data_IF_790978772081
#
_entry.id   IF_790978772081
#
_cell.length_a   1.000
_cell.length_b   1.000
_cell.length_c   1.000
_cell.angle_alpha   90.00
_cell.angle_beta   90.00
_cell.angle_gamma   90.00
#
_symmetry.space_group_name_H-M   'P 1'
#
loop_
_entity.id
_entity.type
_entity.pdbx_description
1 polymer ?
#
# COMPACT_ATOMS: atom_id res chain seq x y z
N UNK A 1 -18.68 29.06 12.37
CA UNK A 1 -18.57 28.28 11.78
C UNK A 1 -19.00 27.08 11.83
N UNK A 2 -17.61 26.03 12.54
CA UNK A 2 -18.15 24.73 13.25
C UNK A 2 -19.10 24.19 14.23
N UNK A 3 -19.36 25.54 14.92
CA UNK A 3 -20.49 25.17 16.06
C UNK A 3 -22.10 25.11 15.19
N UNK A 4 -21.97 25.14 14.13
CA UNK A 4 -23.68 24.61 13.27
C UNK A 4 -24.01 23.15 12.98
N UNK A 5 -22.81 22.77 12.73
CA UNK A 5 -22.85 20.80 12.09
C UNK A 5 -23.35 20.32 12.68
N UNK A 6 -24.36 20.21 13.96
CA UNK A 6 -24.64 19.19 14.60
C UNK A 6 -24.13 17.65 15.13
N UNK A 7 -22.87 17.74 15.13
CA UNK A 7 -22.39 16.50 14.43
C UNK A 7 -20.98 16.67 15.74
N UNK A 8 -21.23 16.55 16.83
CA UNK A 8 -19.80 16.01 17.68
C UNK A 8 -18.59 15.48 17.47
N UNK A 9 -18.93 14.11 16.39
CA UNK A 9 -17.70 13.74 15.81
C UNK A 9 -16.70 14.13 15.36
N UNK A 10 -17.55 15.07 14.13
CA UNK A 10 -16.63 15.84 12.86
C UNK A 10 -15.85 17.29 13.68
N UNK A 11 -16.52 18.23 15.13
CA UNK A 11 -15.93 19.01 15.53
C UNK A 11 -14.66 18.35 16.44
N UNK A 12 -14.75 17.60 17.15
CA UNK A 12 -13.71 16.60 17.96
C UNK A 12 -12.52 16.37 16.80
N UNK A 13 -12.87 15.60 15.85
CA UNK A 13 -11.72 14.98 14.90
C UNK A 13 -10.84 16.67 13.72
N UNK A 14 -11.94 17.59 13.78
CA UNK A 14 -11.26 18.67 13.26
C UNK A 14 -10.22 19.47 14.60
N UNK A 15 -10.70 19.47 15.62
CA UNK A 15 -9.70 19.90 16.79
C UNK A 15 -8.76 19.39 16.88
N UNK A 16 -8.76 17.41 16.82
CA UNK A 16 -7.70 16.70 16.40
C UNK A 16 -6.70 16.91 15.70
N UNK A 17 -6.92 17.07 14.45
CA UNK A 17 -6.33 17.30 13.27
C UNK A 17 -5.50 18.72 13.31
N UNK A 18 -6.09 19.57 13.92
CA UNK A 18 -5.67 20.96 14.35
C UNK A 18 -4.34 20.75 15.28
N UNK A 19 -4.68 20.22 16.34
CA UNK A 19 -3.43 19.77 16.99
C UNK A 19 -1.80 18.76 16.88
N UNK A 20 -2.78 17.82 16.32
CA UNK A 20 -1.99 17.05 15.72
C UNK A 20 -1.38 17.73 14.18
N UNK A 21 -1.49 18.69 13.60
CA UNK A 21 -1.09 19.23 12.72
C UNK A 21 0.02 20.26 13.06
N UNK A 22 -0.52 21.02 14.10
CA UNK A 22 0.20 21.93 15.04
C UNK A 22 1.61 21.43 15.34
N UNK A 23 1.29 20.56 16.00
CA UNK A 23 2.59 19.28 16.85
C UNK A 23 3.55 18.68 15.51
N UNK A 24 3.10 18.87 14.69
CA UNK A 24 3.94 18.27 13.87
C UNK A 24 4.57 19.61 12.49
N UNK A 25 3.95 20.60 12.70
CA UNK A 25 4.74 22.09 11.66
C UNK A 25 4.95 22.85 12.79
N UNK A 26 4.88 23.34 13.69
CA UNK A 26 5.40 24.47 14.63
C UNK A 26 6.57 24.08 15.41
N UNK A 27 7.38 25.35 14.95
CA UNK A 27 8.64 25.19 15.40
C UNK A 27 8.84 25.78 16.84
N UNK A 28 8.66 25.18 17.85
CA UNK A 28 8.60 25.16 19.45
C UNK A 28 9.42 24.25 19.62
N UNK A 29 10.72 24.39 20.09
CA UNK A 29 11.28 22.84 21.23
C UNK A 29 10.33 23.47 22.89
N UNK A 30 10.56 22.14 23.11
CA UNK A 30 11.52 20.30 22.56
C UNK A 30 10.10 19.79 22.35
N UNK A 31 9.28 19.78 22.14
CA UNK A 31 8.08 19.25 21.82
C UNK A 31 7.81 19.14 20.26
N UNK A 32 7.55 20.25 19.64
CA UNK A 32 6.60 20.84 18.14
C UNK A 32 7.84 20.53 17.61
N UNK A 33 7.27 20.40 16.12
CA UNK A 33 7.91 20.05 14.93
C UNK A 33 8.31 18.49 14.65
N UNK A 34 7.19 17.83 14.66
CA UNK A 34 7.86 16.40 14.78
C UNK A 34 8.03 15.93 13.00
N UNK A 35 7.81 16.79 12.23
CA UNK A 35 8.11 16.49 11.05
C UNK A 35 10.00 17.37 10.60
N UNK A 36 10.35 17.51 11.53
CA UNK A 36 11.73 17.56 11.65
C UNK A 36 12.72 16.47 11.72
N UNK A 37 12.01 15.28 12.99
CA UNK A 37 12.63 14.43 13.22
C UNK A 37 11.90 13.61 13.56
N UNK A 38 11.75 12.54 12.45
CA UNK A 38 10.78 11.66 11.91
C UNK A 38 10.85 10.26 13.29
N UNK A 39 11.89 10.34 13.92
CA UNK A 39 12.62 9.33 14.84
C UNK A 39 12.10 9.56 16.17
N UNK A 40 11.76 11.31 16.26
CA UNK A 40 11.48 11.88 17.43
C UNK A 40 9.46 11.41 17.49
N UNK A 41 9.57 11.84 16.19
CA UNK A 41 8.22 12.23 16.14
C UNK A 41 6.93 10.94 16.52
N UNK A 42 7.58 10.00 15.66
CA UNK A 42 7.30 8.70 16.14
C UNK A 42 7.62 8.02 17.88
N UNK A 43 8.90 8.42 17.85
CA UNK A 43 8.77 8.10 19.80
C UNK A 43 7.60 9.01 20.58
N UNK A 44 7.47 10.30 20.40
CA UNK A 44 6.49 10.76 21.35
C UNK A 44 4.89 10.53 20.87
N UNK A 45 4.77 10.21 19.70
CA UNK A 45 3.24 9.27 19.27
C UNK A 45 3.22 7.79 19.76
N UNK A 46 3.97 7.20 19.56
CA UNK A 46 4.13 5.79 20.12
C UNK A 46 4.36 5.57 21.51
N UNK A 47 4.94 6.61 22.29
CA UNK A 47 5.66 6.63 23.68
C UNK A 47 6.35 5.29 23.59
N UNK A 48 7.09 5.35 23.14
CA UNK A 48 8.40 4.34 22.93
C UNK A 48 9.24 4.27 22.11
N UNK A 49 10.72 3.54 22.11
CA UNK A 49 11.41 3.97 20.93
C UNK A 49 11.15 2.96 19.82
N UNK A 50 11.04 3.44 18.74
CA UNK A 50 10.68 2.76 18.05
C UNK A 50 11.18 1.38 17.25
N UNK A 51 10.49 0.11 17.84
CA UNK A 51 11.07 -0.85 17.41
C UNK A 51 10.73 -1.85 16.18
N UNK A 52 11.94 -1.83 15.55
CA UNK A 52 12.11 -2.38 14.15
C UNK A 52 11.58 -4.01 14.62
N UNK A 53 10.56 -4.14 15.01
CA UNK A 53 9.70 -5.63 15.43
C UNK A 53 9.32 -6.21 14.27
N UNK A 54 9.53 -7.56 13.60
CA UNK A 54 9.98 -8.63 12.65
C UNK A 54 8.47 -8.24 11.72
N UNK A 55 7.29 -8.65 12.36
CA UNK A 55 6.35 -7.72 11.47
C UNK A 55 5.98 -6.88 11.18
N UNK A 56 6.66 -5.59 11.63
CA UNK A 56 6.79 -4.20 10.58
C UNK A 56 7.72 -4.08 9.99
N UNK A 57 9.20 -4.75 9.92
CA UNK A 57 10.16 -5.11 9.00
C UNK A 57 9.70 -6.13 7.84
N UNK A 58 8.65 -6.98 8.16
CA UNK A 58 8.37 -8.12 6.98
C UNK A 58 7.01 -7.20 6.13
N UNK A 59 6.03 -6.28 7.06
CA UNK A 59 4.77 -5.29 6.71
C UNK A 59 5.69 -4.65 5.42
N UNK A 60 6.64 -4.06 5.89
CA UNK A 60 7.33 -2.84 5.18
C UNK A 60 7.82 -3.54 3.87
N UNK A 61 8.74 -4.32 4.02
CA UNK A 61 8.88 -5.22 2.66
C UNK A 61 8.07 -5.91 1.88
N UNK A 62 7.06 -6.08 2.55
CA UNK A 62 5.91 -6.67 1.39
C UNK A 62 5.22 -5.65 0.92
N UNK A 63 4.87 -4.27 1.48
CA UNK A 63 5.02 -2.92 0.98
C UNK A 63 5.16 -2.16 -0.11
N UNK A 64 6.45 -2.59 -0.11
CA UNK A 64 7.65 -2.02 -0.61
C UNK A 64 7.94 -2.61 -2.22
N UNK A 65 7.67 -4.12 -2.12
CA UNK A 65 7.39 -4.97 -2.96
C UNK A 65 5.92 -4.94 -4.04
N UNK A 66 4.66 -4.54 -3.29
CA UNK A 66 3.59 -4.42 -4.02
C UNK A 66 4.26 -3.21 -4.99
N UNK A 67 4.40 -1.77 -4.11
CA UNK A 67 4.37 -0.62 -4.99
C UNK A 67 5.26 -0.38 -6.06
N UNK A 68 6.21 -1.42 -5.59
CA UNK A 68 7.28 -1.64 -7.30
C UNK A 68 6.26 -2.49 -8.16
N UNK A 69 5.76 -3.05 -8.08
CA UNK A 69 4.59 -4.02 -8.76
C UNK A 69 3.19 -2.99 -9.64
N UNK A 70 3.22 -2.10 -8.77
CA UNK A 70 2.13 -1.13 -8.96
C UNK A 70 2.18 -0.53 -10.25
N UNK A 71 3.24 0.47 -9.69
CA UNK A 71 4.43 1.37 -10.46
C UNK A 71 4.58 0.58 -11.76
N UNK A 72 4.55 -0.69 -12.09
CA UNK A 72 5.35 -1.32 -13.46
C UNK A 72 3.71 -1.32 -13.83
N UNK A 73 2.72 -1.62 -13.37
CA UNK A 73 0.93 -1.67 -13.69
C UNK A 73 0.78 -0.15 -14.32
N UNK A 74 0.92 0.59 -13.80
CA UNK A 74 1.00 2.24 -13.42
C UNK A 74 1.51 2.47 -14.69
N UNK A 75 2.72 2.25 -15.30
CA UNK A 75 3.46 2.80 -16.49
C UNK A 75 2.65 2.02 -17.92
N UNK A 76 1.79 1.04 -17.50
CA UNK A 76 1.33 0.08 -18.95
C UNK A 76 0.21 1.35 -19.54
N UNK A 77 -0.53 1.95 -19.35
CA UNK A 77 -1.75 2.37 -20.08
C UNK A 77 -0.83 4.41 -20.22
N UNK A 78 0.37 4.22 -19.41
CA UNK A 78 0.57 5.51 -19.88
C UNK A 78 1.57 5.51 -20.77
N UNK A 79 1.89 4.03 -21.40
CA UNK A 79 3.72 4.41 -23.00
C UNK A 79 3.02 5.30 -23.99
N UNK A 80 2.05 5.69 -24.41
CA UNK A 80 1.55 6.57 -25.75
C UNK A 80 1.94 7.61 -24.90
N UNK A 81 1.35 8.30 -23.78
CA UNK A 81 1.87 9.38 -22.98
C UNK A 81 3.31 10.11 -23.07
N UNK A 82 4.01 8.38 -22.26
CA UNK A 82 5.64 8.89 -21.70
C UNK A 82 6.39 9.03 -22.92
N UNK A 83 5.68 7.91 -24.59
CA UNK A 83 6.56 7.95 -25.69
C UNK A 83 6.81 9.59 -26.50
N UNK A 84 5.75 10.22 -25.83
CA UNK A 84 5.53 12.15 -26.53
C UNK A 84 5.77 12.93 -25.79
N UNK A 85 6.29 12.31 -24.74
CA UNK A 85 7.26 13.01 -23.64
C UNK A 85 8.43 12.94 -23.92
N UNK A 86 9.44 11.69 -24.92
CA UNK A 86 10.62 11.09 -24.96
C UNK A 86 10.88 10.96 -23.45
N UNK A 87 9.97 10.06 -23.04
CA UNK A 87 10.39 9.32 -21.75
C UNK A 87 10.09 7.55 -22.04
N UNK A 88 11.64 7.20 -21.58
CA UNK A 88 11.82 5.37 -21.73
C UNK A 88 11.68 4.70 -20.64
N UNK A 89 10.24 4.88 -19.93
CA UNK A 89 9.94 4.16 -19.15
C UNK A 89 9.74 2.21 -19.01
N UNK A 90 9.91 0.98 -18.29
CA UNK A 90 10.38 0.07 -18.64
C UNK A 90 9.01 -0.50 -19.60
N UNK A 91 7.82 -0.11 -19.89
CA UNK A 91 7.09 -1.04 -20.94
C UNK A 91 7.26 -0.65 -22.28
N UNK A 92 7.85 0.75 -22.15
CA UNK A 92 8.71 1.39 -23.54
C UNK A 92 9.88 0.18 -24.11
N UNK A 93 10.65 -0.31 -23.34
CA UNK A 93 11.82 -0.68 -23.59
C UNK A 93 11.93 -2.18 -23.95
N UNK A 94 10.79 -2.73 -22.89
CA UNK A 94 10.86 -4.64 -22.97
C UNK A 94 9.48 -4.91 -23.80
N UNK A 95 8.41 -4.08 -23.86
CA UNK A 95 7.02 -4.13 -23.91
C UNK A 95 6.14 -4.53 -22.81
N UNK A 96 4.93 -3.97 -22.99
CA UNK A 96 3.48 -3.95 -22.09
C UNK A 96 3.33 -5.68 -21.71
N UNK A 97 3.46 -6.18 -22.19
CA UNK A 97 2.56 -7.70 -22.17
C UNK A 97 4.11 -8.42 -21.11
N UNK A 98 5.23 -8.13 -21.34
CA UNK A 98 6.67 -8.67 -20.18
C UNK A 98 6.32 -7.87 -18.92
N UNK A 99 6.28 -6.51 -19.16
CA UNK A 99 6.15 -5.58 -18.14
C UNK A 99 4.56 -5.98 -16.48
N UNK A 100 3.60 -6.50 -17.67
CA UNK A 100 2.70 -7.34 -16.96
C UNK A 100 2.80 -8.45 -16.23
N UNK A 101 3.37 -9.37 -17.20
CA UNK A 101 3.75 -10.79 -16.82
C UNK A 101 4.39 -10.61 -15.82
N UNK A 102 5.54 -9.74 -15.50
CA UNK A 102 6.67 -9.60 -14.39
C UNK A 102 6.00 -9.18 -13.05
N UNK A 103 5.05 -7.70 -12.88
CA UNK A 103 4.11 -7.01 -12.21
C UNK A 103 3.20 -8.15 -11.56
N UNK A 104 2.48 -9.31 -12.43
CA UNK A 104 1.58 -10.21 -11.76
C UNK A 104 2.16 -11.32 -11.22
N UNK A 105 3.10 -11.75 -11.29
CA UNK A 105 4.46 -12.97 -10.93
C UNK A 105 4.90 -12.04 -9.87
N UNK A 106 5.61 -11.48 -9.73
CA UNK A 106 5.59 -10.49 -8.11
C UNK A 106 4.84 -10.11 -7.28
N UNK A 107 3.59 -9.63 -7.69
CA UNK A 107 2.05 -9.95 -6.61
C UNK A 107 2.03 -10.98 -6.15
N UNK A 108 1.53 -12.09 -7.23
CA UNK A 108 1.52 -13.03 -7.04
C UNK A 108 2.53 -14.03 -5.90
N UNK A 109 3.74 -13.74 -5.85
CA UNK A 109 4.78 -14.31 -5.17
C UNK A 109 4.63 -13.74 -4.09
N UNK A 110 4.76 -12.31 -4.04
CA UNK A 110 4.11 -11.63 -2.54
C UNK A 110 3.28 -12.26 -1.67
N UNK A 111 1.79 -12.44 -2.26
CA UNK A 111 0.99 -13.72 -1.71
C UNK A 111 0.89 -14.74 -1.35
N UNK A 112 2.36 -15.32 -2.01
CA UNK A 112 2.07 -16.92 -1.62
C UNK A 112 3.04 -16.57 -0.60
N UNK A 113 4.20 -15.92 -0.58
CA UNK A 113 4.84 -15.35 0.92
C UNK A 113 4.37 -14.85 2.23
N UNK A 114 3.07 -14.17 1.80
CA UNK A 114 2.10 -13.95 3.22
C UNK A 114 1.61 -15.13 3.77
N UNK A 115 1.25 -15.75 2.30
CA UNK A 115 0.25 -17.23 2.63
C UNK A 115 1.83 -18.10 3.77
N UNK A 116 2.66 -18.06 3.29
CA UNK A 116 3.22 -19.24 4.06
C UNK A 116 4.07 -18.93 5.43
N UNK A 117 3.90 -17.50 5.26
CA UNK A 117 4.22 -16.43 6.95
C UNK A 117 3.35 -17.08 7.90
N UNK A 118 1.95 -16.61 7.33
CA UNK A 118 0.84 -16.61 7.90
C UNK A 118 0.39 -18.12 8.74
N UNK A 119 0.94 -19.31 7.39
CA UNK A 119 0.70 -20.60 8.32
C UNK A 119 1.86 -21.43 9.45
N UNK A 120 2.87 -20.77 9.48
CA UNK A 120 3.43 -20.69 10.81
C UNK A 120 3.17 -19.60 11.55
N UNK A 121 1.93 -18.87 11.92
CA UNK A 121 1.55 -17.86 13.17
C UNK A 121 0.98 -18.94 13.84
N UNK A 122 1.27 -18.76 15.44
CA UNK A 122 1.02 -19.43 16.48
C UNK A 122 -0.54 -19.13 17.06
N UNK A 123 -0.75 -17.61 16.01
CA UNK A 123 -2.61 -17.81 16.78
C UNK A 123 -3.60 -18.61 16.00
N UNK A 124 -4.43 -19.24 15.97
CA UNK A 124 -5.20 -20.01 14.65
C UNK A 124 -5.66 -18.95 13.91
N UNK A 125 -6.77 -17.94 14.58
CA UNK A 125 -7.61 -17.17 14.18
C UNK A 125 -6.75 -15.85 13.15
N UNK A 126 -5.24 -15.35 13.29
CA UNK A 126 -4.78 -15.02 12.33
C UNK A 126 -4.05 -15.95 11.21
N UNK A 127 -3.84 -16.66 11.49
CA UNK A 127 -3.24 -18.41 10.54
C UNK A 127 -4.52 -18.00 9.36
N UNK A 128 -5.81 -18.50 9.96
CA UNK A 128 -6.77 -18.60 8.55
C UNK A 128 -7.04 -17.43 7.84
N UNK A 129 -7.30 -16.33 8.93
CA UNK A 129 -7.16 -15.09 8.30
C UNK A 129 -6.27 -14.71 6.87
N UNK A 130 -5.08 -14.79 7.51
CA UNK A 130 -4.04 -13.89 6.51
C UNK A 130 -3.89 -15.66 5.44
N UNK A 131 -3.99 -16.85 5.44
CA UNK A 131 -4.18 -18.16 4.62
C UNK A 131 -5.42 -17.82 3.55
N UNK A 132 -6.50 -17.52 4.21
CA UNK A 132 -7.49 -17.60 3.45
C UNK A 132 -7.78 -16.16 2.58
N UNK A 133 -8.16 -14.82 3.06
CA UNK A 133 -8.11 -13.33 2.68
C UNK A 133 -6.43 -13.51 1.47
N UNK A 134 -5.56 -13.49 2.04
CA UNK A 134 -4.68 -13.55 0.61
C UNK A 134 -4.66 -14.49 -0.37
N UNK A 135 -5.13 -15.88 -0.29
CA UNK A 135 -4.96 -17.09 -1.02
C UNK A 135 -6.43 -16.30 -1.63
N UNK A 136 -7.31 -15.91 -1.52
CA UNK A 136 -8.67 -15.36 -1.73
C UNK A 136 -8.16 -14.10 -2.63
N UNK A 137 -7.42 -13.08 -2.42
CA UNK A 137 -6.97 -12.54 -3.05
C UNK A 137 -6.19 -12.25 -4.34
N UNK A 138 -5.35 -13.36 -3.97
CA UNK A 138 -4.15 -14.13 -5.16
C UNK A 138 -5.16 -14.72 -6.22
N UNK A 139 -5.94 -14.84 -5.60
CA UNK A 139 -6.87 -15.79 -6.77
C UNK A 139 -7.58 -14.98 -7.94
N UNK A 140 -8.27 -13.49 -6.96
CA UNK A 140 -8.85 -12.58 -7.73
C UNK A 140 -7.47 -12.41 -8.86
N UNK A 141 -6.26 -11.89 -8.30
CA UNK A 141 -5.54 -10.87 -8.85
C UNK A 141 -5.36 -12.11 -9.99
N UNK A 142 -5.01 -13.29 -10.25
CA UNK A 142 -4.80 -14.25 -10.92
C UNK A 142 -6.13 -14.33 -12.12
N UNK A 143 -6.88 -14.24 -11.81
CA UNK A 143 -8.49 -14.70 -12.35
C UNK A 143 -8.26 -13.36 -13.33
N UNK A 144 -8.12 -12.24 -12.90
CA UNK A 144 -8.43 -11.08 -13.41
C UNK A 144 -7.39 -10.88 -14.83
N UNK A 145 -5.94 -11.01 -14.26
CA UNK A 145 -4.82 -11.07 -15.19
C UNK A 145 -4.78 -12.44 -15.78
N UNK A 146 -5.72 -13.39 -15.89
CA UNK A 146 -5.89 -14.11 -17.20
C UNK A 146 -7.25 -13.47 -17.96
N UNK A 147 -7.64 -12.60 -17.75
CA UNK A 147 -8.81 -12.11 -18.94
C UNK A 147 -8.13 -10.74 -19.19
N UNK A 148 -7.73 -10.04 -18.69
CA UNK A 148 -6.74 -8.64 -18.68
C UNK A 148 -5.99 -8.85 -20.46
N UNK A 149 -6.24 -7.37 -20.90
CA UNK A 149 -5.33 -7.47 -22.06
C UNK A 149 -4.91 -6.35 -22.11
N UNK A 150 -3.38 -5.90 -21.60
CA UNK A 150 -2.44 -5.16 -21.50
C UNK A 150 -2.10 -4.58 -22.43
N UNK A 151 -2.32 -4.74 -23.85
CA UNK A 151 -2.50 -3.63 -24.63
C UNK A 151 -3.52 -2.57 -25.21
N UNK A 152 -4.66 -3.09 -24.45
CA UNK A 152 -5.62 -2.10 -24.71
C UNK A 152 -5.58 -1.13 -23.47
N UNK A 153 -5.23 0.23 -23.61
CA UNK A 153 -5.33 1.19 -22.60
C UNK A 153 -6.49 0.92 -21.66
N UNK A 154 -8.06 0.82 -22.26
CA UNK A 154 -8.75 0.97 -21.70
C UNK A 154 -8.69 -0.31 -20.33
N UNK A 155 -8.41 -1.41 -20.57
CA UNK A 155 -8.18 -2.65 -20.08
C UNK A 155 -7.08 -2.76 -18.89
N UNK A 156 -6.18 -2.10 -19.39
CA UNK A 156 -4.67 -1.76 -18.63
C UNK A 156 -4.95 -1.17 -17.41
N UNK A 157 -5.57 0.23 -17.39
CA UNK A 157 -5.79 1.49 -16.68
C UNK A 157 -7.01 0.57 -15.75
N UNK A 158 -7.93 -0.50 -16.08
CA UNK A 158 -8.95 -0.89 -15.41
C UNK A 158 -8.41 -2.06 -14.34
N UNK A 159 -6.90 -2.73 -14.72
CA UNK A 159 -6.37 -3.87 -14.05
C UNK A 159 -5.57 -2.81 -13.44
N UNK A 160 -5.18 -1.89 -13.67
CA UNK A 160 -4.14 -0.80 -12.50
C UNK A 160 -5.33 -0.51 -11.66
N UNK A 161 -6.24 0.25 -11.67
CA UNK A 161 -7.53 0.30 -10.59
C UNK A 161 -7.80 -0.77 -9.70
N UNK A 162 -8.21 -2.09 -10.23
CA UNK A 162 -7.95 -3.29 -9.87
C UNK A 162 -6.66 -3.21 -8.31
N UNK A 163 -5.49 -3.60 -8.94
CA UNK A 163 -4.04 -3.74 -7.82
C UNK A 163 -4.14 -2.70 -6.55
N UNK A 164 -4.69 -1.11 -7.10
CA UNK A 164 -5.06 -0.93 -6.12
C UNK A 164 -5.77 -0.86 -4.89
N UNK A 165 -7.15 -1.44 -5.44
CA UNK A 165 -8.15 -1.62 -5.05
C UNK A 165 -7.47 -3.30 -4.02
N UNK A 166 -6.83 -4.29 -4.45
CA UNK A 166 -6.49 -4.99 -3.45
C UNK A 166 -5.16 -4.61 -3.13
N UNK A 167 -4.60 -3.39 -2.96
CA UNK A 167 -3.49 -2.86 -2.14
C UNK A 167 -4.14 -2.19 -1.06
N UNK A 168 -5.36 -1.63 -1.11
CA UNK A 168 -6.16 -0.89 0.05
C UNK A 168 -6.26 -1.71 0.78
N UNK A 169 -6.90 -3.28 0.37
CA UNK A 169 -7.49 -3.84 1.26
C UNK A 169 -6.26 -4.71 2.18
N UNK A 170 -5.10 -4.78 1.33
CA UNK A 170 -3.84 -5.56 2.35
C UNK A 170 -2.98 -4.50 3.30
N UNK A 171 -3.45 -3.30 3.42
CA UNK A 171 -3.19 -2.40 4.72
C UNK A 171 -4.05 -3.30 6.08
N UNK A 172 -5.45 -3.12 5.71
CA UNK A 172 -6.01 -4.15 6.29
C UNK A 172 -5.87 -5.13 7.09
N UNK A 173 -5.46 -6.18 6.22
CA UNK A 173 -5.02 -7.35 6.27
C UNK A 173 -3.81 -7.46 6.44
N UNK A 174 -2.95 -6.96 6.78
CA UNK A 174 -1.35 -7.14 7.29
C UNK A 174 -1.49 -7.50 8.72
N UNK A 175 -2.42 -6.51 9.67
CA UNK A 175 -2.82 -6.26 10.75
C UNK A 175 -2.60 -8.28 11.52
N UNK A 176 -3.52 -8.51 10.42
CA UNK A 176 -3.34 -10.34 11.06
C UNK A 176 -2.30 -11.22 10.21
N UNK A 177 -0.85 -10.47 10.17
CA UNK A 177 0.23 -11.39 9.92
C UNK A 177 0.80 -11.42 11.07
N UNK A 178 1.01 -12.42 11.83
CA UNK A 178 1.63 -12.84 12.99
C UNK A 178 2.73 -13.86 13.22
#
# INVERSE_FOLDING_TARGET
MGIMLRSPPLVIGFIIWCIVGGAYSIDLPPLLRWKGNPLMAAKIVLGNPVAFTKPVLFTAAYLVIWNTAIAFVKDIPDVEGDKAFGLRTLPIIIGKEKVFSVAVNIMLMAYGGVVLVGAFSPSVLCKLVTMISHSALAFVLWRQAKTNDPSDNKSAKSFYMLTWKLYCVEFFLLHFVR
#
